data_IF_381595927090
#
_entry.id   IF_381595927090
#
_cell.length_a   1.000
_cell.length_b   1.000
_cell.length_c   1.000
_cell.angle_alpha   90.00
_cell.angle_beta   90.00
_cell.angle_gamma   90.00
#
_symmetry.space_group_name_H-M   'P 1'
#
loop_
_entity.id
_entity.type
_entity.pdbx_description
1 polymer ?
#
# COMPACT_ATOMS: atom_id res chain seq x y z
N UNK A 1 -25.75 -32.16 -0.62
CA UNK A 1 -26.49 -31.63 0.14
C UNK A 1 -25.14 -30.46 1.18
N UNK A 2 -24.96 -29.17 0.50
CA UNK A 2 -24.21 -28.47 1.20
C UNK A 2 -24.72 -27.75 2.41
N UNK A 3 -24.33 -28.00 3.57
CA UNK A 3 -24.46 -27.30 4.77
C UNK A 3 -24.22 -26.01 4.95
N UNK A 4 -25.98 -25.24 5.04
CA UNK A 4 -25.31 -23.75 5.82
C UNK A 4 -24.87 -23.94 6.62
N UNK A 5 -23.33 -23.46 7.28
CA UNK A 5 -22.85 -22.92 8.14
C UNK A 5 -23.30 -21.52 8.13
N UNK A 6 -24.68 -21.65 9.28
CA UNK A 6 -24.69 -20.08 9.82
C UNK A 6 -23.38 -19.77 10.50
N UNK A 7 -22.49 -18.64 10.21
CA UNK A 7 -21.94 -17.77 11.05
C UNK A 7 -22.90 -17.46 12.52
N UNK A 8 -22.57 -17.73 13.56
CA UNK A 8 -22.71 -17.35 14.42
C UNK A 8 -22.21 -16.16 15.01
N UNK A 9 -22.69 -14.57 14.52
CA UNK A 9 -22.03 -14.08 14.98
C UNK A 9 -22.16 -13.69 16.34
N UNK A 10 -21.13 -14.04 17.80
CA UNK A 10 -21.28 -13.13 18.70
C UNK A 10 -21.26 -12.04 18.66
N UNK A 11 -22.46 -11.81 19.53
CA UNK A 11 -22.68 -10.43 20.12
C UNK A 11 -21.84 -10.12 20.87
N UNK A 12 -20.86 -9.07 20.93
CA UNK A 12 -20.26 -8.39 21.98
C UNK A 12 -20.86 -7.91 23.33
N UNK A 13 -21.41 -8.13 24.32
CA UNK A 13 -21.63 -7.36 25.15
C UNK A 13 -21.11 -6.20 25.96
N UNK A 14 -20.99 -4.96 24.85
CA UNK A 14 -20.93 -3.96 24.81
C UNK A 14 -22.03 -3.09 25.25
N UNK A 15 -22.07 -2.33 26.21
CA UNK A 15 -23.27 -1.53 26.67
C UNK A 15 -22.99 0.09 25.59
N UNK A 16 -21.93 0.02 24.52
CA UNK A 16 -21.65 1.19 23.94
C UNK A 16 -23.10 1.30 22.95
N UNK A 17 -23.60 2.42 23.14
CA UNK A 17 -24.66 3.01 22.09
C UNK A 17 -24.27 3.34 20.64
N UNK A 18 -25.03 1.99 19.86
CA UNK A 18 -24.67 1.78 18.55
C UNK A 18 -24.31 2.89 17.95
N UNK A 19 -23.35 3.22 16.99
CA UNK A 19 -22.76 4.26 16.16
C UNK A 19 -23.36 3.93 14.52
N UNK A 20 -23.70 4.58 14.11
CA UNK A 20 -24.06 5.25 12.31
C UNK A 20 -22.60 4.53 11.98
N UNK A 21 -22.88 3.17 10.66
CA UNK A 21 -21.95 3.11 10.58
C UNK A 21 -20.69 4.13 9.92
N UNK A 22 -21.49 5.02 9.31
CA UNK A 22 -20.96 6.19 8.41
C UNK A 22 -19.86 6.94 9.72
N UNK A 23 -20.66 6.29 11.28
CA UNK A 23 -19.54 7.31 12.08
C UNK A 23 -17.81 6.22 12.72
N UNK A 24 -17.77 4.97 12.06
CA UNK A 24 -17.24 4.20 12.42
C UNK A 24 -15.61 4.81 11.94
N UNK A 25 -14.51 4.81 12.43
CA UNK A 25 -13.47 5.36 12.21
C UNK A 25 -12.89 4.49 11.12
N UNK A 26 -13.02 3.33 11.14
CA UNK A 26 -12.74 2.25 9.80
C UNK A 26 -13.40 3.18 8.40
N UNK A 27 -14.47 3.08 8.44
CA UNK A 27 -15.45 3.85 7.24
C UNK A 27 -14.52 5.47 7.03
N UNK A 28 -14.16 5.74 7.97
CA UNK A 28 -14.15 7.31 7.33
C UNK A 28 -12.06 6.82 6.75
N UNK A 29 -11.39 5.77 7.76
CA UNK A 29 -10.28 5.97 6.54
C UNK A 29 -10.09 5.07 5.51
N UNK A 30 -10.85 4.03 5.53
CA UNK A 30 -11.17 3.87 3.87
C UNK A 30 -11.58 4.98 2.65
N UNK A 31 -12.78 5.83 3.51
CA UNK A 31 -12.94 7.46 2.31
C UNK A 31 -11.60 8.11 1.76
N UNK A 32 -11.17 8.09 3.41
CA UNK A 32 -9.66 9.35 3.27
C UNK A 32 -8.85 8.26 2.38
N UNK A 33 -8.65 6.79 2.09
CA UNK A 33 -7.68 6.25 1.53
C UNK A 33 -8.13 6.26 -0.12
N UNK A 34 -9.59 6.31 -0.35
CA UNK A 34 -9.95 6.45 -1.62
C UNK A 34 -9.70 8.03 -2.20
N UNK A 35 -9.90 9.07 -1.58
CA UNK A 35 -9.57 10.43 -1.95
C UNK A 35 -8.15 10.69 -2.25
N UNK A 36 -7.43 10.15 -1.26
CA UNK A 36 -6.15 10.42 -0.94
C UNK A 36 -5.17 9.51 -2.02
N UNK A 37 -6.11 8.36 -3.20
CA UNK A 37 -5.53 8.15 -3.77
C UNK A 37 -6.46 8.53 -5.35
N UNK A 38 -7.05 8.97 -5.09
CA UNK A 38 -7.85 9.63 -6.46
C UNK A 38 -6.78 11.07 -6.76
N UNK A 39 -6.73 11.97 -5.53
CA UNK A 39 -5.80 13.24 -5.75
C UNK A 39 -4.25 12.64 -5.42
N UNK A 40 -3.69 11.59 -5.44
CA UNK A 40 -2.06 11.08 -6.60
C UNK A 40 -2.47 10.99 -7.75
N UNK A 41 -3.79 9.92 -8.15
CA UNK A 41 -3.90 9.79 -9.64
C UNK A 41 -4.10 11.02 -10.29
N UNK A 42 -4.59 11.94 -10.07
CA UNK A 42 -4.47 13.52 -10.71
C UNK A 42 -3.17 14.23 -10.67
N UNK A 43 -2.50 14.04 -9.51
CA UNK A 43 -1.18 14.94 -9.72
C UNK A 43 -0.29 13.57 -10.36
N UNK A 44 0.03 12.34 -10.33
CA UNK A 44 1.03 11.62 -11.18
C UNK A 44 0.80 10.80 -11.98
N UNK A 45 -0.40 10.62 -12.90
CA UNK A 45 -0.48 9.84 -13.72
C UNK A 45 -1.05 11.42 -15.41
N UNK A 46 -1.22 12.29 -14.39
CA UNK A 46 -1.28 13.10 -15.94
C UNK A 46 0.30 13.57 -15.86
N UNK A 47 1.55 13.89 -15.02
CA UNK A 47 2.76 14.28 -14.99
C UNK A 47 3.59 13.33 -15.77
N UNK A 48 3.28 12.17 -15.35
CA UNK A 48 4.24 11.06 -15.31
C UNK A 48 3.51 9.78 -16.43
N UNK A 49 2.41 9.84 -16.45
CA UNK A 49 2.26 8.32 -16.76
C UNK A 49 1.66 7.16 -15.85
N UNK A 50 2.20 7.24 -13.88
CA UNK A 50 2.45 6.85 -13.10
C UNK A 50 0.71 6.45 -12.50
N UNK A 51 0.05 5.23 -12.39
CA UNK A 51 -0.83 5.47 -11.68
C UNK A 51 -0.55 4.86 -10.02
N UNK A 52 -1.19 5.20 -9.03
CA UNK A 52 -0.98 5.43 -7.90
C UNK A 52 -0.06 3.77 -7.09
N UNK A 53 -0.65 2.57 -8.03
CA UNK A 53 -0.14 1.26 -7.32
C UNK A 53 1.19 1.15 -7.96
N UNK A 54 1.90 1.88 -9.57
CA UNK A 54 3.08 1.85 -9.60
C UNK A 54 4.23 2.81 -8.56
N UNK A 55 3.36 4.24 -8.44
CA UNK A 55 4.47 4.20 -7.27
C UNK A 55 4.77 3.80 -5.64
N UNK A 56 3.66 3.41 -5.61
CA UNK A 56 3.71 2.56 -4.23
C UNK A 56 4.53 1.05 -4.44
N UNK A 57 4.85 0.66 -5.43
CA UNK A 57 5.71 -0.65 -6.31
C UNK A 57 6.94 -0.35 -6.11
N UNK A 58 7.61 1.18 -6.59
CA UNK A 58 8.31 1.83 -6.82
C UNK A 58 8.82 2.27 -5.49
N UNK A 59 7.94 2.57 -4.62
CA UNK A 59 8.43 3.35 -3.04
C UNK A 59 8.67 2.19 -2.44
N UNK A 60 8.22 0.67 -2.52
CA UNK A 60 8.69 -0.54 -1.61
C UNK A 60 10.48 -1.12 -2.69
N UNK A 61 10.53 -0.84 -3.93
CA UNK A 61 11.74 -0.99 -4.44
C UNK A 61 12.90 -0.13 -4.27
N UNK A 62 12.18 1.35 -3.68
CA UNK A 62 13.32 2.35 -3.11
C UNK A 62 14.62 1.89 -2.08
N UNK A 63 15.48 2.17 -1.84
CA UNK A 63 16.61 1.89 -1.29
C UNK A 63 16.48 0.57 -1.55
N UNK A 64 16.30 -0.16 -1.93
CA UNK A 64 16.62 -2.07 -1.64
C UNK A 64 17.23 -2.30 -2.88
N UNK A 65 18.77 -3.21 -2.76
CA UNK A 65 19.04 -4.01 -3.46
C UNK A 65 18.21 -5.28 -4.90
N UNK A 66 16.97 -5.27 -3.86
CA UNK A 66 15.88 -5.95 -4.91
C UNK A 66 15.43 -6.93 -4.11
N UNK A 67 14.04 -6.84 -4.73
CA UNK A 67 13.01 -7.46 -3.54
C UNK A 67 12.20 -8.60 -4.30
N UNK A 68 11.64 -9.40 -4.05
CA UNK A 68 11.07 -11.09 -4.71
C UNK A 68 9.35 -10.05 -4.61
N UNK A 69 8.86 -10.92 -5.31
CA UNK A 69 7.24 -10.97 -5.93
C UNK A 69 6.46 -11.41 -4.36
N UNK A 70 7.00 -12.57 -3.96
CA UNK A 70 6.64 -12.51 -2.29
C UNK A 70 6.31 -11.72 -1.49
N UNK A 71 7.56 -11.14 -0.87
CA UNK A 71 7.89 -10.29 -0.27
C UNK A 71 6.75 -9.47 -0.43
N UNK A 72 7.42 -8.03 -1.81
CA UNK A 72 6.33 -7.06 -2.08
C UNK A 72 4.79 -7.86 -1.23
N UNK A 73 4.04 -8.69 -1.96
CA UNK A 73 2.56 -9.23 -1.91
C UNK A 73 2.63 -9.31 -0.32
N UNK A 74 3.82 -9.70 0.89
CA UNK A 74 3.66 -9.63 1.82
C UNK A 74 3.20 -8.18 2.24
N UNK A 75 4.29 -7.29 2.20
CA UNK A 75 4.37 -5.94 2.66
C UNK A 75 3.29 -5.01 2.27
N UNK A 76 2.68 -5.61 0.80
CA UNK A 76 1.23 -4.73 0.58
C UNK A 76 -0.15 -5.46 0.75
N UNK A 77 0.15 -6.35 1.45
CA UNK A 77 -1.33 -7.52 1.76
C UNK A 77 -1.94 -7.13 0.69
N UNK A 78 -1.30 -7.23 -0.84
CA UNK A 78 -1.98 -7.92 -2.09
C UNK A 78 -1.08 -9.14 -3.11
N UNK A 79 -2.46 -9.47 -3.97
CA UNK A 79 -2.15 -11.15 -4.36
C UNK A 79 -0.91 -10.75 -5.36
N UNK A 80 -0.66 -12.22 -5.33
CA UNK A 80 0.85 -12.24 -6.03
C UNK A 80 0.63 -11.51 -7.54
N UNK A 81 -0.09 -12.23 -7.90
CA UNK A 81 -0.56 -12.32 -9.25
C UNK A 81 -0.62 -10.91 -9.90
N UNK A 82 -1.29 -10.09 -9.11
CA UNK A 82 -1.52 -8.76 -9.12
C UNK A 82 -0.04 -8.09 -9.25
N UNK A 83 0.48 -8.12 -8.24
CA UNK A 83 2.18 -7.80 -8.34
C UNK A 83 2.95 -8.30 -9.18
N UNK A 84 2.83 -9.39 -9.67
CA UNK A 84 3.24 -9.82 -11.24
C UNK A 84 3.09 -8.76 -12.48
N UNK A 85 1.39 -8.84 -11.94
CA UNK A 85 1.20 -7.91 -13.58
C UNK A 85 1.61 -6.97 -13.65
N UNK A 86 1.98 -6.02 -12.08
CA UNK A 86 2.41 -4.63 -11.95
C UNK A 86 3.71 -4.10 -12.34
N UNK A 87 4.72 -4.96 -11.57
CA UNK A 87 6.26 -5.28 -12.05
C UNK A 87 6.41 -5.77 -13.38
N UNK A 88 5.81 -5.88 -14.34
CA UNK A 88 5.69 -6.67 -15.65
C UNK A 88 5.57 -5.18 -16.34
N UNK A 89 4.60 -4.62 -15.92
CA UNK A 89 4.16 -3.08 -16.13
C UNK A 89 5.24 -2.18 -16.33
N UNK A 90 5.83 -2.00 -15.37
CA UNK A 90 6.78 -1.02 -14.85
C UNK A 90 8.11 -1.60 -15.50
N UNK A 91 8.36 -2.92 -15.50
CA UNK A 91 9.70 -3.47 -16.50
C UNK A 91 9.37 -3.16 -17.78
N UNK A 92 8.31 -2.93 -19.04
CA UNK A 92 8.26 -2.85 -20.39
C UNK A 92 8.18 -1.20 -20.30
N UNK A 93 7.67 -0.22 -18.61
CA UNK A 93 8.21 0.92 -19.43
C UNK A 93 9.79 1.76 -18.73
N UNK A 94 10.49 0.66 -18.25
CA UNK A 94 11.92 1.07 -18.34
C UNK A 94 11.91 0.88 -16.89
N UNK A 95 11.11 1.33 -15.75
CA UNK A 95 11.35 2.15 -14.57
C UNK A 95 11.34 1.24 -13.56
N UNK A 96 11.62 -0.66 -13.95
CA UNK A 96 12.34 -1.30 -12.80
C UNK A 96 13.37 -2.48 -13.60
N UNK A 97 13.75 -2.84 -13.39
CA UNK A 97 14.44 -4.19 -13.29
C UNK A 97 14.26 -5.38 -12.86
N UNK A 98 14.63 -6.82 -13.36
CA UNK A 98 14.30 -8.11 -13.09
C UNK A 98 15.79 -8.89 -13.30
N UNK A 99 16.01 -9.57 -12.08
CA UNK A 99 17.54 -10.12 -12.12
C UNK A 99 17.03 -11.44 -10.90
N UNK A 100 17.77 -12.37 -12.02
CA UNK A 100 17.88 -13.56 -10.87
C UNK A 100 18.60 -13.47 -9.66
N UNK A 101 18.34 -13.98 -8.47
CA UNK A 101 18.82 -13.75 -7.45
C UNK A 101 20.21 -14.83 -7.18
N UNK A 102 21.41 -14.18 -7.38
CA UNK A 102 22.57 -15.32 -7.42
C UNK A 102 23.01 -15.70 -6.01
N UNK A 103 22.33 -15.54 -4.69
CA UNK A 103 22.56 -15.68 -3.67
C UNK A 103 21.78 -16.64 -3.48
N UNK A 104 22.66 -18.13 -3.36
CA UNK A 104 22.18 -19.17 -2.79
C UNK A 104 20.84 -19.97 -3.32
N UNK A 105 20.11 -19.56 -3.39
CA UNK A 105 18.69 -20.16 -4.08
C UNK A 105 18.40 -19.53 -6.03
N UNK A 106 19.05 -19.47 -6.54
CA UNK A 106 18.34 -19.26 -8.09
C UNK A 106 16.97 -19.23 -8.64
N UNK A 107 16.38 -20.06 -7.69
CA UNK A 107 15.34 -19.80 -7.71
C UNK A 107 14.00 -18.73 -8.10
N UNK A 108 14.91 -17.64 -6.97
CA UNK A 108 13.81 -16.18 -7.22
C UNK A 108 14.39 -15.18 -7.68
N UNK A 109 13.22 -14.65 -8.47
CA UNK A 109 13.45 -13.58 -9.31
C UNK A 109 13.36 -12.06 -8.73
N UNK A 110 14.17 -11.47 -8.35
CA UNK A 110 14.23 -9.69 -7.67
C UNK A 110 13.99 -9.12 -8.79
N UNK A 111 13.34 -7.92 -8.10
CA UNK A 111 12.75 -6.76 -8.55
C UNK A 111 13.67 -5.48 -8.08
N UNK A 112 13.78 -4.94 -8.36
CA UNK A 112 14.61 -3.46 -8.62
C UNK A 112 14.48 -1.98 -9.11
N UNK A 113 14.38 -0.93 -8.59
CA UNK A 113 14.38 0.04 -9.70
C UNK A 113 15.40 0.18 -10.98
N UNK A 114 15.49 0.73 -12.22
CA UNK A 114 15.95 0.70 -12.96
C UNK A 114 16.76 2.17 -12.50
N UNK A 115 17.82 3.10 -13.30
CA UNK A 115 18.25 4.05 -13.03
C UNK A 115 17.25 4.98 -13.50
N UNK A 116 16.36 4.74 -14.65
CA UNK A 116 15.45 5.78 -15.29
C UNK A 116 14.21 5.79 -14.04
N UNK A 117 14.06 4.26 -13.13
CA UNK A 117 13.04 4.54 -12.32
C UNK A 117 13.65 5.30 -10.66
N UNK A 118 14.56 5.04 -10.56
CA UNK A 118 15.48 5.93 -9.84
C UNK A 118 15.16 7.26 -9.75
N UNK A 119 15.71 8.11 -11.07
CA UNK A 119 15.34 9.27 -11.36
C UNK A 119 14.18 9.98 -11.43
N UNK A 120 13.41 9.13 -11.87
CA UNK A 120 11.83 9.59 -11.92
C UNK A 120 10.94 9.51 -11.02
N UNK A 121 11.68 9.13 -9.64
CA UNK A 121 11.15 9.12 -8.31
C UNK A 121 11.71 10.58 -7.39
N UNK A 122 13.10 10.21 -8.12
CA UNK A 122 13.31 11.95 -7.76
C UNK A 122 12.72 13.24 -7.93
N UNK A 123 12.16 13.22 -8.97
CA UNK A 123 11.12 14.17 -10.12
C UNK A 123 9.41 14.13 -8.63
N UNK A 124 9.14 13.07 -8.60
CA UNK A 124 8.10 12.77 -7.72
C UNK A 124 8.02 13.06 -6.21
N UNK A 125 8.98 12.72 -5.56
CA UNK A 125 9.67 12.96 -4.01
C UNK A 125 9.00 14.77 -3.74
N UNK A 126 9.36 15.86 -4.06
CA UNK A 126 8.91 16.93 -3.92
C UNK A 126 7.44 17.48 -4.43
N UNK A 127 6.54 16.59 -5.27
CA UNK A 127 5.46 16.89 -6.07
C UNK A 127 4.93 16.22 -4.37
N UNK A 128 4.93 15.20 -4.12
CA UNK A 128 4.79 14.14 -3.08
C UNK A 128 4.82 14.58 -1.61
N UNK A 129 5.74 15.59 -1.39
CA UNK A 129 5.94 15.85 0.02
C UNK A 129 5.09 17.50 -0.15
N UNK A 130 5.39 18.33 -1.33
CA UNK A 130 4.41 19.47 -1.24
C UNK A 130 2.49 19.06 -1.29
N UNK A 131 2.18 18.01 -1.64
CA UNK A 131 1.22 17.27 -1.08
C UNK A 131 0.74 16.79 -0.33
N UNK A 132 1.64 16.63 0.67
CA UNK A 132 1.99 15.82 2.04
C UNK A 132 1.51 17.05 2.71
N UNK A 133 2.71 18.05 2.98
CA UNK A 133 2.17 19.24 3.61
C UNK A 133 0.61 19.73 3.44
N UNK A 134 0.07 19.79 2.67
CA UNK A 134 -1.30 20.53 2.36
C UNK A 134 -2.21 19.69 2.64
N UNK A 135 -2.16 18.72 2.77
CA UNK A 135 -2.76 17.09 3.09
C UNK A 135 -2.83 17.05 4.58
N UNK A 136 -1.81 17.79 5.37
CA UNK A 136 -1.92 17.58 6.92
C UNK A 136 -1.63 19.37 7.87
N UNK A 137 -2.00 20.37 6.87
CA UNK A 137 -2.76 21.19 7.43
C UNK A 137 -3.18 21.36 8.27
N UNK A 138 -2.74 22.15 9.53
CA UNK A 138 -3.71 21.79 10.58
C UNK A 138 -3.57 20.75 11.79
N UNK A 139 -2.85 19.63 11.59
CA UNK A 139 -2.86 18.61 12.50
C UNK A 139 -1.23 17.87 12.42
N UNK A 140 -1.50 17.74 14.20
CA UNK A 140 0.28 17.52 14.20
C UNK A 140 0.19 16.33 13.63
N UNK A 141 1.62 16.42 12.84
CA UNK A 141 1.75 15.07 11.97
C UNK A 141 2.39 14.13 12.74
N UNK A 142 3.06 14.09 13.63
CA UNK A 142 3.66 12.79 14.70
C UNK A 142 2.60 12.54 15.59
N UNK A 143 1.88 12.79 15.83
CA UNK A 143 0.51 12.31 17.26
C UNK A 143 0.52 11.55 16.39
N UNK A 144 -0.35 12.08 15.44
CA UNK A 144 -1.12 11.73 13.76
C UNK A 144 -0.56 10.24 13.01
N UNK A 145 0.30 10.46 12.92
CA UNK A 145 1.61 9.11 12.43
C UNK A 145 1.82 7.76 13.22
N UNK A 146 1.82 8.37 14.82
CA UNK A 146 2.09 7.44 15.80
C UNK A 146 0.08 7.06 16.10
N UNK A 147 -0.81 7.56 15.76
CA UNK A 147 -2.08 7.27 15.99
C UNK A 147 -2.25 6.54 14.84
N UNK A 148 -2.01 6.41 13.43
CA UNK A 148 -2.00 5.36 12.35
C UNK A 148 -1.56 3.90 12.36
N UNK A 149 0.00 4.21 13.25
CA UNK A 149 0.80 2.82 13.47
C UNK A 149 0.06 1.36 14.46
N UNK A 150 -0.45 2.55 15.14
CA UNK A 150 -1.29 1.80 16.22
C UNK A 150 -2.51 1.30 16.11
N UNK A 151 -3.43 1.50 15.33
CA UNK A 151 -4.20 1.33 14.41
C UNK A 151 -4.03 0.21 13.54
N UNK A 152 -2.58 0.36 12.68
CA UNK A 152 -2.58 -0.27 11.83
C UNK A 152 -2.07 -1.77 12.75
N UNK A 153 -1.09 -1.90 13.67
CA UNK A 153 -0.81 -3.16 14.69
C UNK A 153 -2.36 -3.53 15.13
N UNK A 154 -2.98 -2.30 15.52
CA UNK A 154 -4.03 -3.34 16.15
C UNK A 154 -5.20 -4.27 15.17
N UNK A 155 -5.48 -3.51 13.65
CA UNK A 155 -5.95 -4.03 13.07
C UNK A 155 -5.08 -5.62 12.70
N UNK A 156 -3.91 -5.82 12.45
CA UNK A 156 -3.16 -6.41 12.03
C UNK A 156 -3.24 -8.12 12.69
N UNK A 157 -3.14 -7.75 14.46
CA UNK A 157 -3.31 -8.55 15.46
C UNK A 157 -4.74 -9.38 15.61
N UNK A 158 -6.20 -8.71 14.57
CA UNK A 158 -7.13 -9.04 14.69
C UNK A 158 -7.07 -9.90 13.71
N UNK A 159 -6.49 -9.81 12.36
CA UNK A 159 -6.16 -11.09 11.51
C UNK A 159 -5.52 -12.26 11.63
N UNK A 160 -4.64 -12.08 12.39
CA UNK A 160 -3.68 -13.33 13.31
C UNK A 160 -4.41 -14.39 14.36
N UNK A 161 -5.34 -13.45 14.94
CA UNK A 161 -5.83 -13.64 16.01
C UNK A 161 -7.60 -13.38 16.20
N UNK A 162 -8.18 -14.01 15.15
CA UNK A 162 -10.08 -13.86 15.11
C UNK A 162 -10.75 -14.06 15.98
#
# INVERSE_FOLDING_TARGET
>A
MRKNRRLRIAHPESDAIPKPLEDLVAVRIVRIAEVVARLATQTFEARFGLRNTDLRLMNILDGTEGVTVNEIARRTHVDKAWVSRSLRHLELSGLVTRKKNNRKDSRHTVAGLSAKGRALLEQVRPLAAARETRLLDGIDEGAFKASLDRLLANAERMLTNP
#
